data_IF_735401259181
#
_entry.id   IF_735401259181
#
_cell.length_a   1.000
_cell.length_b   1.000
_cell.length_c   1.000
_cell.angle_alpha   90.00
_cell.angle_beta   90.00
_cell.angle_gamma   90.00
#
_symmetry.space_group_name_H-M   'P 1'
#
loop_
_entity.id
_entity.type
_entity.pdbx_description
1 polymer ?
#
# COMPACT_ATOMS: atom_id res chain seq x y z
N UNK A 1 -4.98 -9.94 17.21
CA UNK A 1 -4.77 -10.05 15.84
C UNK A 1 -4.40 -8.33 15.82
N UNK A 2 -3.54 -8.48 14.25
CA UNK A 2 -3.11 -7.30 13.18
C UNK A 2 -4.59 -7.01 12.55
N UNK A 3 -5.32 -8.22 12.29
CA UNK A 3 -7.03 -8.04 11.80
C UNK A 3 -7.88 -7.51 12.88
N UNK A 4 -7.82 -7.81 13.94
CA UNK A 4 -8.59 -7.86 14.63
C UNK A 4 -8.40 -5.65 14.86
N UNK A 5 -6.99 -5.55 15.11
CA UNK A 5 -6.33 -3.99 15.51
C UNK A 5 -6.89 -2.98 14.51
N UNK A 6 -7.18 -3.62 13.28
CA UNK A 6 -7.21 -2.79 11.95
C UNK A 6 -8.41 -2.34 11.48
N UNK A 7 -9.40 -3.35 11.31
CA UNK A 7 -10.94 -4.00 11.48
C UNK A 7 -11.71 -4.05 12.00
N UNK A 8 -11.42 -4.22 13.50
CA UNK A 8 -12.51 -4.29 14.50
C UNK A 8 -13.18 -5.54 14.47
N UNK A 9 -12.08 -6.60 14.05
CA UNK A 9 -12.75 -8.11 13.89
C UNK A 9 -13.00 -8.77 15.15
N UNK A 10 -14.22 -9.31 15.33
CA UNK A 10 -14.50 -9.84 16.33
C UNK A 10 -15.17 -11.48 16.70
N UNK A 11 -15.36 -12.06 17.49
CA UNK A 11 -15.56 -13.69 17.05
C UNK A 11 -16.52 -13.80 15.88
N UNK A 12 -17.58 -12.84 16.38
CA UNK A 12 -19.17 -13.09 15.69
C UNK A 12 -19.20 -12.72 14.11
N UNK A 13 -17.74 -11.69 13.47
CA UNK A 13 -17.29 -11.42 12.20
C UNK A 13 -17.18 -12.38 10.99
N UNK A 14 -18.49 -12.08 10.17
CA UNK A 14 -18.44 -12.90 9.18
C UNK A 14 -16.69 -13.65 8.34
N UNK A 15 -16.82 -14.70 7.80
CA UNK A 15 -16.03 -14.69 7.37
C UNK A 15 -15.68 -14.43 5.74
N UNK A 16 -16.68 -13.61 5.53
CA UNK A 16 -16.06 -12.83 4.21
C UNK A 16 -15.53 -11.49 4.48
N UNK A 17 -16.22 -10.97 5.04
CA UNK A 17 -15.50 -9.69 5.39
C UNK A 17 -14.06 -9.85 6.09
N UNK A 18 -13.27 -11.26 6.71
CA UNK A 18 -12.27 -11.20 6.59
C UNK A 18 -10.94 -11.73 5.48
N UNK A 19 -12.02 -12.11 4.45
CA UNK A 19 -11.40 -12.45 3.12
C UNK A 19 -11.44 -11.39 2.50
N UNK A 20 -12.47 -10.40 2.51
CA UNK A 20 -11.85 -9.19 1.47
C UNK A 20 -10.90 -8.45 1.66
N UNK A 21 -10.27 -8.02 2.88
CA UNK A 21 -8.95 -7.45 3.05
C UNK A 21 -7.93 -8.27 2.63
N UNK A 22 -7.92 -10.14 2.74
CA UNK A 22 -6.90 -10.77 2.10
C UNK A 22 -7.13 -10.34 0.40
N UNK A 23 -8.00 -10.64 -0.42
CA UNK A 23 -8.58 -10.20 -1.65
C UNK A 23 -8.22 -9.14 -2.15
N UNK A 24 -8.35 -7.87 -1.67
CA UNK A 24 -7.92 -6.77 -2.31
C UNK A 24 -6.14 -6.84 -1.68
N UNK A 25 -5.50 -7.21 -0.69
CA UNK A 25 -4.06 -7.21 -1.01
C UNK A 25 -3.51 -8.26 -1.73
N UNK A 26 -4.04 -9.10 -2.45
CA UNK A 26 -3.77 -9.95 -3.67
C UNK A 26 -4.16 -9.19 -4.72
N UNK A 27 -4.90 -8.42 -5.01
CA UNK A 27 -5.58 -7.41 -6.13
C UNK A 27 -4.28 -6.32 -6.27
N UNK A 28 -3.87 -5.74 -5.09
CA UNK A 28 -2.92 -4.35 -4.89
C UNK A 28 -1.39 -5.66 -5.59
N UNK A 29 -1.05 -6.36 -5.28
CA UNK A 29 0.21 -7.11 -5.37
C UNK A 29 0.42 -7.72 -6.59
N UNK A 30 -0.62 -7.99 -7.32
CA UNK A 30 -0.40 -9.39 -8.12
C UNK A 30 -0.18 -8.84 -9.57
N UNK A 31 -0.05 -7.53 -9.83
CA UNK A 31 0.51 -6.86 -10.69
C UNK A 31 2.36 -7.09 -11.10
N UNK A 32 2.73 -7.57 -9.76
CA UNK A 32 4.36 -7.83 -9.79
C UNK A 32 4.65 -9.32 -9.83
N UNK A 33 3.92 -9.99 -10.18
CA UNK A 33 3.78 -11.39 -10.57
C UNK A 33 4.06 -11.45 -12.50
N UNK A 34 5.12 -12.18 -12.37
CA UNK A 34 5.59 -12.50 -13.72
C UNK A 34 5.00 -12.12 -15.12
N UNK A 35 3.58 -12.92 -14.96
CA UNK A 35 3.03 -13.09 -15.77
C UNK A 35 1.93 -11.82 -16.47
N UNK A 36 1.94 -10.80 -15.40
CA UNK A 36 1.65 -9.61 -15.23
C UNK A 36 2.74 -7.89 -15.41
N UNK A 37 3.56 -8.44 -15.54
CA UNK A 37 4.93 -7.66 -15.82
C UNK A 37 5.92 -7.70 -14.76
N UNK A 38 6.01 -8.78 -13.89
CA UNK A 38 6.92 -8.77 -12.93
C UNK A 38 7.40 -7.60 -11.87
N UNK A 39 8.75 -8.44 -11.15
CA UNK A 39 9.17 -7.14 -10.14
C UNK A 39 9.17 -5.63 -10.53
N UNK A 40 7.85 -4.47 -9.67
CA UNK A 40 8.15 -3.42 -10.00
C UNK A 40 7.34 -2.49 -9.07
N UNK A 41 7.43 -1.12 -9.00
CA UNK A 41 7.06 -0.17 -8.11
C UNK A 41 5.42 0.06 -8.49
N UNK A 42 4.70 -0.43 -7.62
CA UNK A 42 2.83 0.03 -7.69
C UNK A 42 2.86 1.03 -7.17
N UNK A 43 1.73 2.24 -7.36
CA UNK A 43 1.08 3.18 -7.28
C UNK A 43 -0.26 2.86 -6.86
N UNK A 44 -0.94 3.00 -5.81
CA UNK A 44 -2.38 2.58 -5.47
C UNK A 44 -3.02 3.90 -5.32
N UNK A 45 -3.72 4.77 -6.19
CA UNK A 45 -4.45 5.59 -5.81
C UNK A 45 -5.76 5.47 -4.98
N UNK A 46 -6.13 6.23 -4.09
CA UNK A 46 -6.83 5.27 -2.92
C UNK A 46 -7.48 6.96 -2.34
N UNK A 47 -8.53 6.77 -1.48
CA UNK A 47 -9.47 7.36 -0.67
C UNK A 47 -8.74 7.37 0.50
N UNK A 48 -8.65 8.20 1.67
CA UNK A 48 -7.71 7.60 2.89
C UNK A 48 -8.50 7.18 3.54
N UNK A 49 -10.08 6.30 3.12
CA UNK A 49 -10.71 5.39 3.95
C UNK A 49 -9.67 3.67 3.89
N UNK A 50 -9.23 3.77 2.72
CA UNK A 50 -8.14 2.55 2.22
C UNK A 50 -7.13 2.56 2.69
N UNK A 51 -6.67 3.19 3.77
CA UNK A 51 -5.44 2.97 4.37
C UNK A 51 -5.44 1.67 4.86
N UNK A 52 -6.02 1.32 5.86
CA UNK A 52 -5.66 0.11 6.12
C UNK A 52 -5.33 -1.01 5.63
N UNK A 53 -5.79 -1.33 4.49
CA UNK A 53 -6.02 -1.90 3.18
C UNK A 53 -4.55 -2.32 2.87
N UNK A 54 -4.07 -0.74 2.77
CA UNK A 54 -2.73 -0.32 2.03
C UNK A 54 -1.96 -0.68 3.16
N UNK A 55 -1.71 -1.01 4.65
CA UNK A 55 -1.12 -1.06 5.49
C UNK A 55 -0.78 -2.60 5.78
N UNK A 56 -2.00 -3.14 5.70
CA UNK A 56 -2.46 -4.91 5.26
C UNK A 56 -1.41 -5.58 4.53
N UNK A 57 -1.39 -4.78 3.39
CA UNK A 57 -0.75 -5.15 1.97
C UNK A 57 0.82 -5.22 1.94
N UNK A 58 0.82 -3.85 2.66
CA UNK A 58 2.36 -4.08 3.32
C UNK A 58 3.05 -4.64 4.11
N UNK A 59 2.47 -5.21 5.06
CA UNK A 59 2.47 -6.34 6.17
C UNK A 59 2.88 -7.17 5.45
N UNK A 60 1.92 -7.73 4.60
CA UNK A 60 2.37 -8.90 3.71
C UNK A 60 3.50 -8.82 3.07
N UNK A 61 3.81 -8.06 1.76
CA UNK A 61 4.97 -7.80 1.48
C UNK A 61 5.86 -7.96 1.88
N UNK A 62 6.32 -7.23 3.52
CA UNK A 62 7.27 -7.20 4.20
C UNK A 62 7.57 -7.96 5.13
N UNK A 63 6.80 -9.37 5.26
CA UNK A 63 6.74 -10.47 6.09
C UNK A 63 6.92 -11.96 5.35
N UNK A 64 6.46 -11.51 4.05
CA UNK A 64 7.05 -13.10 3.24
C UNK A 64 7.92 -12.77 2.02
N UNK A 65 9.10 -11.57 2.40
CA UNK A 65 10.16 -11.61 1.91
C UNK A 65 11.20 -12.06 2.64
N UNK A 66 12.16 -13.18 2.31
CA UNK A 66 13.49 -13.60 2.76
C UNK A 66 14.34 -12.54 3.15
N UNK A 67 14.77 -11.41 2.45
CA UNK A 67 16.23 -10.26 3.01
C UNK A 67 15.21 -9.22 2.73
N UNK A 68 15.71 -8.64 4.43
CA UNK A 68 15.08 -7.38 4.71
C UNK A 68 16.48 -6.54 4.74
N UNK A 69 16.73 -4.91 4.45
CA UNK A 69 17.54 -4.25 4.17
C UNK A 69 17.43 -2.91 4.95
N UNK A 70 18.49 -2.88 6.24
CA UNK A 70 18.11 -1.99 7.11
C UNK A 70 19.01 -1.13 7.45
N UNK A 71 19.50 0.45 7.92
CA UNK A 71 20.34 1.34 8.53
C UNK A 71 21.15 0.38 9.61
N UNK A 72 22.53 0.38 9.33
CA UNK A 72 23.66 -0.08 10.47
C UNK A 72 23.36 0.59 11.14
N UNK A 73 23.40 0.06 13.04
CA UNK A 73 23.87 1.20 14.03
C UNK A 73 25.34 1.91 13.79
N UNK A 74 26.43 0.98 13.14
CA UNK A 74 27.91 1.65 13.07
C UNK A 74 28.02 2.30 11.67
N UNK A 75 26.42 3.10 11.20
CA UNK A 75 26.99 3.88 9.69
C UNK A 75 26.60 2.33 8.54
N UNK A 76 26.21 2.68 7.61
CA UNK A 76 25.99 1.87 6.17
C UNK A 76 24.77 1.25 6.47
N UNK A 77 24.82 -0.01 5.17
CA UNK A 77 23.35 -0.66 5.27
C UNK A 77 23.62 -2.06 6.01
N UNK A 78 22.29 -2.98 6.57
CA UNK A 78 22.45 -4.26 6.56
C UNK A 78 21.46 -5.13 5.99
N UNK A 79 21.57 -6.33 5.54
CA UNK A 79 20.83 -7.04 4.49
C UNK A 79 21.11 -8.23 6.15
N UNK A 80 19.90 -8.83 6.38
CA UNK A 80 19.34 -9.77 7.26
C UNK A 80 18.53 -10.67 6.12
N UNK A 81 18.62 -12.19 7.01
CA UNK A 81 17.29 -13.11 6.42
C UNK A 81 16.76 -13.15 7.38
N UNK A 82 15.42 -13.25 6.58
CA UNK A 82 14.34 -13.31 7.73
C UNK A 82 13.81 -15.05 7.47
N UNK A 83 14.10 -15.91 8.30
CA UNK A 83 13.88 -17.50 7.81
C UNK A 83 12.67 -17.43 9.07
N UNK A 84 11.83 -18.04 7.85
CA UNK A 84 10.61 -18.97 8.73
C UNK A 84 10.58 -20.06 8.26
N UNK A 85 9.25 -20.89 8.58
CA UNK A 85 8.91 -22.27 8.73
C UNK A 85 9.32 -22.68 6.74
N UNK A 86 8.31 -21.66 6.10
CA UNK A 86 8.58 -21.82 4.41
C UNK A 86 9.54 -21.57 3.68
N UNK A 87 10.31 -20.88 4.10
CA UNK A 87 11.58 -20.64 3.62
C UNK A 87 13.20 -21.56 3.84
N UNK A 88 12.71 -21.94 5.10
CA UNK A 88 13.80 -22.56 5.75
C UNK A 88 14.96 -23.55 5.16
N UNK A 89 14.15 -24.19 4.76
CA UNK A 89 14.99 -25.23 3.72
C UNK A 89 15.84 -24.07 2.78
N UNK A 90 15.19 -23.41 2.03
CA UNK A 90 15.34 -22.84 0.44
C UNK A 90 16.83 -21.65 1.48
N UNK A 91 16.79 -21.41 2.18
CA UNK A 91 17.90 -20.32 3.09
C UNK A 91 18.65 -20.91 3.66
N UNK A 92 18.69 -22.51 3.77
CA UNK A 92 19.68 -23.72 4.49
C UNK A 92 19.98 -23.41 5.82
N UNK A 93 19.08 -23.41 6.26
CA UNK A 93 18.24 -23.30 8.40
C UNK A 93 19.33 -24.51 8.67
N UNK A 94 19.58 -25.79 7.98
CA UNK A 94 20.07 -26.24 8.70
C UNK A 94 21.13 -26.83 7.55
N UNK A 95 21.52 -25.68 6.52
CA UNK A 95 22.74 -26.74 5.72
C UNK A 95 23.15 -25.71 5.48
N UNK A 96 24.61 -26.04 6.39
CA UNK A 96 25.83 -24.73 5.85
C UNK A 96 26.28 -24.37 4.37
N UNK A 97 26.36 -25.70 3.78
CA UNK A 97 26.79 -25.73 2.61
C UNK A 97 25.79 -24.15 2.04
N UNK A 98 24.07 -24.95 1.77
CA UNK A 98 23.41 -24.29 1.30
C UNK A 98 23.30 -22.52 1.56
N UNK A 99 23.49 -22.83 2.83
CA UNK A 99 23.60 -21.38 3.53
C UNK A 99 24.82 -20.44 3.03
N UNK A 100 26.00 -20.92 2.65
CA UNK A 100 26.88 -20.17 2.25
C UNK A 100 26.80 -19.56 0.96
N UNK A 101 25.95 -21.13 -0.19
CA UNK A 101 25.68 -20.22 -1.61
C UNK A 101 24.61 -19.62 -1.40
N UNK A 102 23.75 -19.09 -0.53
CA UNK A 102 22.68 -18.01 -0.20
C UNK A 102 23.65 -16.29 -0.21
N UNK A 103 24.53 -16.80 0.86
CA UNK A 103 25.33 -15.69 0.81
C UNK A 103 26.13 -15.31 -0.16
N UNK A 104 26.85 -16.06 -0.58
CA UNK A 104 27.54 -15.81 -2.09
C UNK A 104 27.00 -15.25 -2.97
N UNK A 105 25.70 -15.18 -3.14
CA UNK A 105 24.39 -15.07 -4.11
C UNK A 105 24.33 -13.69 -3.66
N UNK A 106 23.90 -13.37 -2.60
CA UNK A 106 23.91 -12.32 -2.05
C UNK A 106 25.25 -11.45 -2.37
N UNK A 107 26.42 -11.41 -2.00
CA UNK A 107 27.20 -11.03 -2.13
C UNK A 107 27.68 -10.73 -3.80
N UNK A 108 27.67 -11.64 -4.44
CA UNK A 108 27.44 -11.16 -6.03
C UNK A 108 26.61 -10.33 -6.27
N UNK A 109 25.19 -10.31 -6.31
CA UNK A 109 24.53 -8.98 -6.65
C UNK A 109 25.24 -7.66 -6.01
N UNK A 110 25.87 -7.76 -4.56
CA UNK A 110 26.33 -6.29 -4.23
C UNK A 110 27.73 -6.00 -4.65
N UNK A 111 28.58 -6.75 -5.47
CA UNK A 111 29.66 -6.74 -6.31
C UNK A 111 29.20 -6.31 -7.38
N UNK A 112 28.06 -6.43 -8.35
CA UNK A 112 27.23 -5.73 -9.28
C UNK A 112 26.54 -4.75 -9.04
N UNK A 113 26.66 -4.28 -8.32
CA UNK A 113 26.04 -2.97 -7.73
C UNK A 113 27.54 -2.27 -7.49
N UNK A 114 28.43 -2.76 -7.32
CA UNK A 114 29.82 -1.56 -6.99
C UNK A 114 30.20 -1.66 -6.11
N UNK A 115 29.50 -2.34 -4.94
CA UNK A 115 30.10 -2.62 -3.66
C UNK A 115 31.00 -3.64 -3.57
N UNK A 116 32.03 -3.25 -2.54
CA UNK A 116 33.65 -4.15 -2.81
C UNK A 116 33.77 -4.09 -1.12
N UNK A 117 33.43 -3.57 -0.23
CA UNK A 117 33.50 -3.23 1.39
C UNK A 117 32.66 -4.08 2.51
N UNK A 118 31.73 -5.20 2.28
CA UNK A 118 31.15 -5.66 2.50
C UNK A 118 31.32 -6.88 3.00
N UNK A 119 30.90 -7.02 4.22
CA UNK A 119 31.29 -8.07 5.42
C UNK A 119 30.05 -9.20 5.28
N UNK A 120 30.27 -10.26 5.20
CA UNK A 120 29.04 -11.31 5.22
C UNK A 120 29.50 -12.30 6.73
N UNK A 121 28.44 -12.19 7.10
CA UNK A 121 28.18 -13.19 8.22
C UNK A 121 27.40 -14.57 8.12
N UNK A 122 27.28 -15.36 7.91
CA UNK A 122 26.40 -16.29 7.65
C UNK A 122 25.77 -16.92 8.64
N UNK A 123 26.56 -16.96 9.82
CA UNK A 123 26.55 -17.40 10.96
C UNK A 123 25.53 -16.56 11.59
N UNK A 124 25.70 -15.55 11.68
CA UNK A 124 24.45 -14.59 12.24
C UNK A 124 23.11 -14.00 11.04
N UNK A 125 23.42 -14.42 9.92
CA UNK A 125 22.13 -14.46 8.69
C UNK A 125 22.81 -12.63 8.10
N UNK A 126 23.89 -12.08 8.08
CA UNK A 126 23.54 -10.79 7.83
C UNK A 126 24.63 -10.19 6.90
N UNK A 127 24.78 -9.64 5.96
CA UNK A 127 25.45 -8.93 5.36
C UNK A 127 25.70 -7.52 5.52
N UNK A 128 26.63 -6.50 5.82
CA UNK A 128 26.96 -5.73 6.33
C UNK A 128 27.53 -4.88 5.22
N UNK A 129 27.02 -3.48 4.89
CA UNK A 129 27.60 -3.09 3.82
C UNK A 129 28.29 -1.55 4.45
N UNK A 130 29.62 -1.23 5.00
CA UNK A 130 29.65 -0.02 5.32
C UNK A 130 29.37 1.53 4.57
N UNK A 131 30.08 1.43 3.45
CA UNK A 131 29.87 2.27 1.96
C UNK A 131 28.52 2.59 1.34
N UNK A 132 27.54 1.81 1.97
CA UNK A 132 26.30 2.00 1.85
C UNK A 132 25.26 2.87 2.56
N UNK A 133 24.45 3.83 1.57
CA UNK A 133 23.75 5.20 1.98
C UNK A 133 22.17 4.75 2.08
N UNK A 134 21.60 5.40 2.58
CA UNK A 134 20.14 5.48 2.41
C UNK A 134 19.59 5.29 1.32
N UNK A 135 20.16 5.85 0.21
CA UNK A 135 20.18 6.22 -1.05
C UNK A 135 20.12 5.23 -2.43
N UNK A 136 21.54 4.19 -1.30
CA UNK A 136 21.54 2.46 -2.32
C UNK A 136 20.29 1.51 -2.32
N UNK A 137 20.04 1.96 -0.67
CA UNK A 137 18.86 1.12 -0.11
C UNK A 137 17.44 0.41 -0.95
N UNK A 138 17.20 1.02 -2.21
CA UNK A 138 15.90 1.24 -2.99
C UNK A 138 16.59 -0.24 -3.79
N UNK A 139 18.18 0.27 -4.68
CA UNK A 139 18.86 -0.76 -5.82
C UNK A 139 19.29 -1.95 -5.00
N UNK A 140 19.50 -2.11 -3.56
CA UNK A 140 19.92 -3.08 -3.12
C UNK A 140 18.81 -3.95 -2.49
N UNK A 141 17.64 -3.50 -2.27
CA UNK A 141 16.42 -4.08 -2.17
C UNK A 141 16.08 -4.46 -3.42
N UNK A 142 15.78 -4.12 -4.71
CA UNK A 142 15.34 -4.23 -5.81
C UNK A 142 16.12 -5.48 -6.64
N UNK A 143 17.36 -5.72 -6.11
CA UNK A 143 18.44 -6.79 -6.30
C UNK A 143 18.22 -8.29 -5.38
N UNK A 144 17.79 -7.49 -4.37
CA UNK A 144 17.43 -8.40 -3.58
C UNK A 144 16.06 -9.52 -3.83
N UNK A 145 14.86 -8.52 -3.62
CA UNK A 145 13.46 -9.21 -4.26
C UNK A 145 13.76 -10.38 -5.69
N UNK A 146 14.72 -9.59 -7.10
CA UNK A 146 14.40 -10.48 -7.93
C UNK A 146 15.65 -11.84 -7.65
N UNK A 147 17.00 -11.70 -6.88
CA UNK A 147 17.59 -12.81 -6.32
C UNK A 147 16.62 -14.06 -5.26
N UNK A 148 15.82 -13.31 -4.69
CA UNK A 148 15.04 -14.32 -3.84
C UNK A 148 14.00 -15.05 -4.69
N UNK A 149 12.96 -14.53 -6.19
CA UNK A 149 12.64 -15.16 -7.19
C UNK A 149 13.25 -16.08 -7.59
N UNK A 150 14.63 -15.82 -8.07
CA UNK A 150 15.37 -17.03 -9.00
C UNK A 150 15.49 -18.21 -7.65
N UNK A 151 15.23 -17.63 -6.55
CA UNK A 151 15.12 -18.87 -5.57
C UNK A 151 13.97 -19.36 -5.05
N UNK A 152 12.77 -19.00 -5.84
CA UNK A 152 11.50 -19.56 -5.63
C UNK A 152 11.19 -19.04 -4.38
N UNK A 153 11.40 -17.82 -3.61
CA UNK A 153 10.89 -16.58 -2.96
C UNK A 153 9.42 -16.12 -4.13
N UNK A 154 8.71 -15.30 -2.70
CA UNK A 154 8.24 -14.07 -3.91
C UNK A 154 8.42 -12.99 -4.32
N UNK A 155 9.37 -12.13 -3.74
CA UNK A 155 10.24 -11.36 -3.70
C UNK A 155 9.44 -10.02 -3.78
N UNK A 156 8.54 -9.46 -3.03
CA UNK A 156 7.29 -8.33 -3.36
C UNK A 156 8.00 -6.92 -2.98
N UNK A 157 7.25 -6.23 -3.41
CA UNK A 157 7.50 -4.40 -2.81
C UNK A 157 6.27 -4.15 -2.69
N UNK A 158 6.69 -3.84 -1.33
CA UNK A 158 5.55 -2.90 -0.84
C UNK A 158 4.93 -1.88 -1.60
N UNK A 159 3.72 -1.40 -2.14
CA UNK A 159 3.28 -0.97 -2.60
C UNK A 159 3.11 0.59 -2.60
N UNK A 160 3.04 1.62 -2.69
CA UNK A 160 3.01 3.08 -2.70
C UNK A 160 1.76 3.42 -2.60
N UNK A 161 1.25 4.42 -2.58
CA UNK A 161 0.07 5.07 -2.29
C UNK A 161 -0.34 6.96 -2.51
N UNK A 162 -0.95 7.19 -3.17
CA UNK A 162 -1.64 8.33 -3.28
C UNK A 162 -3.17 8.63 -2.77
N UNK A 163 -2.71 9.54 -1.62
CA UNK A 163 -4.11 9.52 -0.66
C UNK A 163 -5.15 11.00 -1.14
N UNK A 164 -6.63 10.64 -1.34
CA UNK A 164 -7.38 11.48 -2.01
C UNK A 164 -8.34 12.10 -0.92
N UNK A 165 -8.68 12.83 -1.27
CA UNK A 165 -10.06 13.59 0.08
C UNK A 165 -11.05 12.48 -0.60
N UNK A 166 -11.73 12.12 0.25
CA UNK A 166 -13.32 11.71 0.12
C UNK A 166 -14.31 12.25 -0.64
N UNK A 167 -14.83 12.38 -1.81
CA UNK A 167 -15.95 12.79 -2.52
C UNK A 167 -16.88 12.07 -1.74
N UNK A 168 -17.84 13.54 -1.24
CA UNK A 168 -19.42 12.60 -0.58
C UNK A 168 -20.42 12.62 -2.09
N UNK A 169 -21.19 11.84 -1.68
CA UNK A 169 -22.38 11.68 -2.41
C UNK A 169 -23.14 13.23 -2.42
N UNK A 170 -23.90 13.39 -3.64
CA UNK A 170 -24.96 14.46 -3.53
C UNK A 170 -25.80 14.68 -2.19
N UNK A 171 -25.95 13.73 -1.48
CA UNK A 171 -27.17 14.10 -0.19
C UNK A 171 -25.88 14.26 1.12
N UNK A 172 -24.43 14.31 0.44
CA UNK A 172 -24.12 14.94 1.70
C UNK A 172 -22.92 13.50 2.44
N UNK A 173 -23.65 12.51 2.56
CA UNK A 173 -22.75 11.18 3.05
C UNK A 173 -22.32 10.06 2.30
N UNK A 174 -21.83 9.23 2.38
CA UNK A 174 -20.70 8.21 1.61
C UNK A 174 -21.87 8.04 0.31
N UNK A 175 -20.75 8.28 -1.11
CA UNK A 175 -21.01 7.95 -2.65
C UNK A 175 -21.06 6.67 -2.74
N UNK A 176 -22.74 6.22 -2.90
CA UNK A 176 -22.56 4.58 -3.42
C UNK A 176 -23.13 4.35 -4.47
N UNK A 177 -23.22 3.29 -5.81
CA UNK A 177 -23.54 3.09 -6.71
C UNK A 177 -24.66 2.09 -6.16
N UNK A 178 -24.79 1.37 -5.30
CA UNK A 178 -26.52 0.83 -4.78
C UNK A 178 -27.54 1.60 -4.30
N UNK A 179 -27.13 3.38 -4.13
CA UNK A 179 -27.84 4.75 -3.57
C UNK A 179 -28.27 5.68 -4.79
N UNK A 180 -28.70 5.29 -6.28
CA UNK A 180 -28.82 6.24 -7.21
C UNK A 180 -28.69 7.41 -6.84
N UNK A 181 -29.74 7.66 -6.24
CA UNK A 181 -29.71 9.17 -5.84
C UNK A 181 -28.40 10.16 -5.22
N UNK A 182 -27.06 9.28 -4.46
CA UNK A 182 -25.92 9.96 -3.72
C UNK A 182 -25.32 10.35 -4.67
N UNK A 183 -25.16 9.38 -6.16
CA UNK A 183 -24.16 9.37 -7.08
C UNK A 183 -24.80 10.05 -9.03
N UNK A 184 -23.75 10.53 -9.17
CA UNK A 184 -24.26 10.66 -10.82
C UNK A 184 -23.35 9.69 -11.59
N UNK A 185 -24.27 9.27 -12.19
CA UNK A 185 -23.32 7.90 -13.40
C UNK A 185 -23.49 8.62 -14.42
N UNK A 186 -22.69 7.82 -15.26
CA UNK A 186 -21.18 8.34 -16.79
C UNK A 186 -22.47 8.28 -17.56
N UNK A 187 -23.69 7.40 -17.64
CA UNK A 187 -24.52 6.90 -18.07
C UNK A 187 -26.03 8.15 -18.32
N UNK A 188 -25.97 8.53 -16.87
CA UNK A 188 -27.18 9.67 -16.50
C UNK A 188 -27.42 10.66 -17.91
N UNK A 189 -29.09 10.89 -17.97
CA UNK A 189 -29.07 11.89 -19.03
C UNK A 189 -28.53 13.39 -18.44
N UNK A 190 -28.45 14.16 -19.13
CA UNK A 190 -28.41 15.82 -18.69
C UNK A 190 -29.50 16.04 -17.84
N UNK A 191 -30.85 15.59 -18.00
CA UNK A 191 -31.75 16.72 -17.36
C UNK A 191 -32.19 15.56 -16.15
N UNK A 192 -31.35 14.09 -15.87
CA UNK A 192 -31.21 13.32 -15.00
C UNK A 192 -30.26 13.79 -13.78
N UNK A 193 -29.07 14.42 -14.08
CA UNK A 193 -27.97 15.20 -13.99
C UNK A 193 -28.21 16.24 -13.21
N UNK A 194 -28.86 17.04 -13.84
CA UNK A 194 -29.51 18.16 -13.54
C UNK A 194 -30.49 18.09 -12.43
N UNK A 195 -31.46 17.52 -12.52
CA UNK A 195 -32.59 16.78 -11.51
C UNK A 195 -31.86 16.59 -9.90
N UNK A 196 -30.48 15.76 -10.32
CA UNK A 196 -29.66 15.25 -9.06
C UNK A 196 -29.11 16.47 -8.59
N UNK A 197 -28.51 17.26 -9.23
CA UNK A 197 -27.62 18.08 -8.64
C UNK A 197 -28.77 19.47 -7.76
N UNK A 198 -30.06 19.77 -8.55
CA UNK A 198 -31.28 20.89 -7.80
C UNK A 198 -31.34 19.99 -6.56
N UNK A 199 -31.12 18.95 -6.48
CA UNK A 199 -31.13 18.24 -5.21
C UNK A 199 -30.38 17.73 -4.39
N UNK A 200 -29.20 17.88 -4.07
CA UNK A 200 -27.98 18.12 -3.74
C UNK A 200 -27.75 18.69 -2.57
N UNK A 201 -27.40 18.19 -1.64
CA UNK A 201 -27.19 18.71 0.21
C UNK A 201 -26.07 20.51 -0.14
N UNK A 202 -27.03 21.68 0.11
CA UNK A 202 -26.25 22.49 0.00
C UNK A 202 -25.53 23.34 1.15
N UNK A 203 -25.36 22.50 2.48
CA UNK A 203 -24.54 23.13 3.31
C UNK A 203 -25.47 24.06 3.88
N UNK A 204 -27.03 24.39 3.66
CA UNK A 204 -28.11 25.52 4.11
C UNK A 204 -28.21 25.14 5.54
N UNK A 205 -28.65 25.85 6.93
CA UNK A 205 -29.51 25.33 7.90
C UNK A 205 -30.79 24.75 7.78
N UNK A 206 -31.09 24.10 9.04
CA UNK A 206 -32.02 23.30 9.18
C UNK A 206 -33.58 24.39 8.52
N UNK A 207 -33.55 25.04 8.89
CA UNK A 207 -34.66 26.52 8.64
C UNK A 207 -34.05 27.83 8.32
N UNK A 208 -35.05 28.82 7.67
CA UNK A 208 -34.48 29.64 6.84
C UNK A 208 -34.14 30.82 8.09
N UNK A 209 -34.46 30.98 9.56
CA UNK A 209 -34.34 32.24 10.14
C UNK A 209 -32.89 31.42 10.50
N UNK A 210 -32.71 30.10 11.13
CA UNK A 210 -31.48 29.88 10.96
C UNK A 210 -29.72 30.23 10.41
N UNK A 211 -30.57 29.76 9.10
CA UNK A 211 -29.60 30.47 7.64
C UNK A 211 -29.34 31.75 7.55
N UNK A 212 -30.16 32.35 7.73
CA UNK A 212 -30.33 34.02 8.03
C UNK A 212 -29.44 34.25 9.02
N UNK A 213 -28.94 34.13 10.19
CA UNK A 213 -28.53 34.40 11.66
C UNK A 213 -26.49 33.77 11.39
N UNK A 214 -27.02 32.11 10.76
CA UNK A 214 -25.51 31.64 11.02
C UNK A 214 -24.69 31.83 9.35
N UNK A 215 -25.91 31.76 8.44
CA UNK A 215 -25.28 31.87 7.25
C UNK A 215 -25.22 29.95 6.68
N UNK A 216 -24.63 30.03 5.43
CA UNK A 216 -24.46 28.35 4.65
C UNK A 216 -23.05 27.94 5.67
N UNK A 217 -22.65 26.68 5.47
CA UNK A 217 -21.42 25.64 5.80
C UNK A 217 -20.97 25.93 4.30
N UNK A 218 -19.82 26.15 3.96
CA UNK A 218 -19.43 26.00 2.55
C UNK A 218 -18.80 24.13 2.39
N UNK A 219 -17.95 24.10 3.52
CA UNK A 219 -17.15 22.90 4.11
C UNK A 219 -18.65 21.65 3.97
N UNK A 220 -20.07 21.94 4.40
CA UNK A 220 -20.81 20.63 4.08
C UNK A 220 -21.69 20.75 2.39
N UNK A 221 -21.39 22.10 2.08
CA UNK A 221 -22.02 22.36 0.84
C UNK A 221 -21.11 21.71 -0.57
N UNK A 222 -22.12 20.25 -0.77
CA UNK A 222 -21.55 19.41 -2.26
C UNK A 222 -21.45 19.92 -3.43
N UNK A 223 -21.65 21.23 -4.07
CA UNK A 223 -21.25 21.42 -4.97
C UNK A 223 -19.71 22.17 -4.62
N UNK A 224 -19.85 22.88 -3.84
CA UNK A 224 -18.46 23.72 -3.14
C UNK A 224 -17.50 22.64 -3.16
N UNK A 225 -17.85 21.67 -2.43
CA UNK A 225 -16.63 20.52 -2.25
C UNK A 225 -16.36 19.76 -3.82
N UNK A 226 -17.02 19.73 -4.77
CA UNK A 226 -16.70 19.14 -5.94
C UNK A 226 -15.84 20.44 -7.05
N UNK A 227 -16.29 21.43 -6.75
CA UNK A 227 -15.44 22.61 -6.82
C UNK A 227 -14.07 22.51 -6.60
N UNK A 228 -13.88 22.30 -5.43
CA UNK A 228 -12.75 22.20 -4.59
C UNK A 228 -11.89 20.45 -5.15
N UNK A 229 -12.51 20.00 -5.50
CA UNK A 229 -11.95 18.45 -6.08
C UNK A 229 -11.18 19.03 -7.53
N UNK A 230 -12.47 19.65 -8.08
CA UNK A 230 -11.93 19.39 -10.09
C UNK A 230 -11.68 20.60 -10.24
N UNK A 231 -11.61 21.97 -9.88
CA UNK A 231 -11.29 22.93 -10.32
C UNK A 231 -9.68 22.93 -9.68
N UNK A 232 -8.34 23.54 -10.32
CA UNK A 232 -7.04 23.46 -10.21
C UNK A 232 -7.14 25.27 -9.92
N UNK A 233 -7.85 26.39 -10.02
CA UNK A 233 -7.66 27.62 -9.91
C UNK A 233 -8.24 27.83 -8.51
N UNK A 234 -7.54 28.64 -8.48
CA UNK A 234 -7.95 29.16 -6.46
C UNK A 234 -8.35 30.59 -6.90
N UNK A 235 -8.59 31.57 -7.81
CA UNK A 235 -9.15 32.67 -8.20
C UNK A 235 -10.78 32.90 -8.37
#
# INVERSE_FOLDING_TARGET
SEMEAIYGFSGDTNLAHVQAPLVQAGDIIHPQLDEYGGLRPIVVPVGVDQDPHLRLTRGIAAKTNWFNVKPAKNGGLVIGLSVQDENAEMLGQNDRQKKNQVFANICAELTDLGFADFLSNPKHGSVHIPSATIKDRANIKMRLLALERKMGGMGLLQPSSTYHRFAVGLTGDKMSSSKPKTTIFLNDSPELIEKKIKRAFSGGQATLEEHRRLGGDPEKDVAFQYMMFFFEDDD
#
